data_IF_263693489053
#
_entry.id   IF_263693489053
#
_cell.length_a   1.000
_cell.length_b   1.000
_cell.length_c   1.000
_cell.angle_alpha   90.00
_cell.angle_beta   90.00
_cell.angle_gamma   90.00
#
_symmetry.space_group_name_H-M   'P 1'
#
loop_
_entity.id
_entity.type
_entity.pdbx_description
1 polymer ?
#
# COMPACT_ATOMS: atom_id res chain seq x y z
N UNK A 1 10.39 6.83 33.58
CA UNK A 1 11.07 5.76 32.49
C UNK A 1 12.12 5.25 32.85
N UNK A 2 12.27 3.83 32.45
CA UNK A 2 13.69 3.08 33.44
C UNK A 2 14.60 3.27 31.71
N UNK A 3 15.70 3.96 32.62
CA UNK A 3 17.16 3.75 31.34
C UNK A 3 17.36 2.49 30.93
N UNK A 4 17.54 1.52 31.46
CA UNK A 4 17.65 0.27 31.17
C UNK A 4 16.99 -0.30 29.91
N UNK A 5 15.70 0.38 29.62
CA UNK A 5 15.41 0.00 28.04
C UNK A 5 15.76 1.20 26.73
N UNK A 6 16.06 2.52 27.32
CA UNK A 6 17.33 3.03 26.67
C UNK A 6 18.50 2.33 25.80
N UNK A 7 19.07 1.80 26.75
CA UNK A 7 20.41 0.99 26.98
C UNK A 7 20.27 -0.23 25.56
N UNK A 8 19.12 -0.65 26.12
CA UNK A 8 18.85 -2.03 25.30
C UNK A 8 18.29 -1.57 23.86
N UNK A 9 18.14 -0.53 23.74
CA UNK A 9 17.75 0.32 22.41
C UNK A 9 18.80 0.73 21.75
N UNK A 10 19.49 0.87 22.46
CA UNK A 10 21.12 1.67 21.64
C UNK A 10 22.33 0.34 21.57
N UNK A 11 21.83 -0.42 22.30
CA UNK A 11 22.82 -1.95 21.70
C UNK A 11 22.55 -2.60 20.57
N UNK A 12 21.02 -2.63 20.63
CA UNK A 12 20.00 -3.03 19.31
C UNK A 12 20.18 -2.50 18.48
N UNK A 13 20.37 -1.09 18.12
CA UNK A 13 20.81 -0.25 17.03
C UNK A 13 22.59 0.10 16.60
N UNK A 14 23.02 -0.54 17.51
CA UNK A 14 24.55 -0.51 17.27
C UNK A 14 25.44 -1.59 16.61
N UNK A 15 24.02 -2.90 17.10
CA UNK A 15 24.69 -4.15 16.31
C UNK A 15 23.89 -4.45 15.28
N UNK A 16 22.48 -3.63 15.11
CA UNK A 16 22.46 -3.44 13.33
C UNK A 16 22.72 -2.64 12.32
N UNK A 17 23.33 -1.61 12.82
CA UNK A 17 24.42 -0.47 12.15
C UNK A 17 25.50 -1.07 11.95
N UNK A 18 25.91 -2.12 12.43
CA UNK A 18 27.83 -2.91 12.46
C UNK A 18 27.51 -3.76 11.12
N UNK A 19 26.08 -4.62 10.86
CA UNK A 19 25.44 -5.29 10.35
C UNK A 19 25.12 -5.20 8.77
N UNK A 20 25.00 -3.47 8.02
CA UNK A 20 25.19 -2.58 7.14
C UNK A 20 26.17 -2.40 6.64
N UNK A 21 27.36 -2.49 7.40
CA UNK A 21 28.46 -2.04 6.68
C UNK A 21 29.16 -3.19 5.07
N UNK A 22 28.12 -4.12 4.90
CA UNK A 22 28.29 -4.93 4.05
C UNK A 22 27.72 -4.71 2.81
N UNK A 23 26.42 -3.82 2.27
CA UNK A 23 25.84 -4.08 1.85
C UNK A 23 26.26 -3.01 0.32
N UNK A 24 27.02 -3.96 -0.57
CA UNK A 24 27.61 -3.00 -1.68
C UNK A 24 26.23 -2.97 -2.93
N UNK A 25 26.08 -1.51 -3.03
CA UNK A 25 25.10 -1.11 -4.03
C UNK A 25 26.03 -1.82 -5.14
N UNK A 26 25.26 -2.66 -6.02
CA UNK A 26 25.47 -3.26 -7.16
C UNK A 26 24.99 -2.24 -8.38
N UNK A 27 25.76 -1.73 -8.62
CA UNK A 27 25.44 -0.41 -9.62
C UNK A 27 24.52 -0.28 -10.65
N UNK A 28 24.41 -1.59 -11.26
CA UNK A 28 22.87 -2.21 -12.08
C UNK A 28 21.98 -2.94 -11.57
N UNK A 29 21.54 -3.00 -10.13
CA UNK A 29 20.54 -3.55 -9.73
C UNK A 29 19.22 -2.49 -10.41
N UNK A 30 17.94 -3.09 -10.61
CA UNK A 30 16.91 -2.41 -10.64
C UNK A 30 16.36 -2.03 -9.22
N UNK A 31 15.64 -0.77 -9.27
CA UNK A 31 15.25 -0.13 -8.22
C UNK A 31 13.47 -0.36 -8.17
N UNK A 32 12.80 -0.82 -7.57
CA UNK A 32 11.53 -0.67 -6.74
C UNK A 32 11.35 0.13 -5.88
N UNK A 33 9.57 0.52 -5.92
CA UNK A 33 9.44 1.77 -5.27
C UNK A 33 8.00 0.99 -4.03
N UNK A 34 8.38 0.68 -2.78
CA UNK A 34 7.32 0.01 -2.25
C UNK A 34 6.75 0.96 -0.70
N UNK A 35 5.16 1.23 -1.33
CA UNK A 35 4.23 2.20 -0.56
C UNK A 35 3.24 1.15 0.12
N UNK A 36 3.19 1.52 1.48
CA UNK A 36 2.57 0.60 2.71
C UNK A 36 1.89 1.45 3.15
N UNK A 37 0.90 1.20 4.19
CA UNK A 37 0.43 1.72 5.19
C UNK A 37 1.28 2.14 6.35
N UNK A 38 1.58 3.26 7.25
CA UNK A 38 2.61 3.49 8.13
C UNK A 38 1.94 2.59 9.38
N UNK A 39 0.67 2.50 9.28
CA UNK A 39 -0.20 1.47 10.56
C UNK A 39 0.22 0.28 10.34
N UNK A 40 0.57 -0.58 9.35
CA UNK A 40 0.64 -2.03 8.94
C UNK A 40 1.86 -2.56 9.54
N UNK A 41 1.54 -3.69 10.63
CA UNK A 41 2.22 -4.53 11.09
C UNK A 41 3.22 -5.49 10.20
N UNK A 42 2.95 -5.16 8.60
CA UNK A 42 3.15 -5.91 7.44
C UNK A 42 5.06 -5.71 7.27
N UNK A 43 5.67 -6.39 7.82
CA UNK A 43 6.81 -6.04 7.29
C UNK A 43 7.08 -7.10 5.64
N UNK A 44 7.87 -7.16 4.74
CA UNK A 44 8.06 -6.89 3.24
C UNK A 44 9.28 -8.16 3.77
N UNK A 45 8.84 -9.13 4.48
CA UNK A 45 10.12 -10.48 4.39
C UNK A 45 10.31 -11.10 3.43
N UNK A 46 9.39 -11.10 2.05
CA UNK A 46 9.86 -11.81 1.06
C UNK A 46 9.63 -10.96 -0.37
N UNK A 47 9.94 -11.39 -1.23
CA UNK A 47 10.06 -10.04 -2.70
C UNK A 47 8.30 -10.43 -3.19
N UNK A 48 7.55 -9.05 -3.87
CA UNK A 48 6.43 -9.46 -4.02
C UNK A 48 6.69 -9.02 -5.74
N UNK A 49 6.55 -10.08 -6.60
CA UNK A 49 6.25 -9.51 -8.77
C UNK A 49 5.94 -7.85 -8.10
N UNK A 50 6.64 -7.83 -9.27
CA UNK A 50 7.96 -8.01 -10.60
C UNK A 50 9.08 -8.10 -9.39
N UNK A 51 9.47 -7.28 -8.13
CA UNK A 51 10.32 -7.35 -7.44
C UNK A 51 10.91 -8.84 -7.43
N UNK A 52 11.94 -8.91 -7.26
CA UNK A 52 12.55 -10.25 -6.93
C UNK A 52 14.23 -9.97 -5.64
N UNK A 53 14.72 -10.74 -5.13
CA UNK A 53 15.65 -10.62 -4.43
C UNK A 53 17.13 -10.01 -4.47
N UNK A 54 17.21 -9.69 -6.24
CA UNK A 54 18.12 -8.81 -6.43
C UNK A 54 18.00 -7.31 -7.00
N UNK A 55 17.11 -6.99 -6.73
CA UNK A 55 16.35 -5.73 -6.61
C UNK A 55 16.66 -4.74 -5.32
N UNK A 56 16.99 -3.37 -5.44
CA UNK A 56 16.98 -2.44 -4.12
C UNK A 56 15.18 -2.11 -4.30
N UNK A 57 14.97 -2.30 -3.26
CA UNK A 57 13.90 -1.61 -2.36
C UNK A 57 14.05 -0.37 -1.53
N UNK A 58 13.44 0.32 -2.46
CA UNK A 58 13.12 1.63 -1.41
C UNK A 58 11.61 2.16 -0.97
N UNK A 59 11.40 2.26 0.24
CA UNK A 59 9.76 1.89 0.98
C UNK A 59 9.38 3.28 1.48
N UNK A 60 8.44 3.63 1.24
CA UNK A 60 7.64 4.43 1.48
C UNK A 60 6.19 4.43 2.56
N UNK A 61 6.01 5.03 3.54
CA UNK A 61 5.06 4.73 4.47
C UNK A 61 3.89 5.85 4.61
N UNK A 62 2.98 5.87 4.38
CA UNK A 62 1.50 6.83 4.51
C UNK A 62 0.36 6.29 5.21
N UNK A 63 -0.06 7.18 5.54
CA UNK A 63 -1.75 6.89 6.31
C UNK A 63 -2.39 6.12 5.11
N UNK A 64 -3.10 5.40 5.14
CA UNK A 64 -4.21 4.27 4.54
C UNK A 64 -3.85 4.00 3.25
N UNK A 65 -1.67 3.78 2.76
CA UNK A 65 -0.85 3.40 1.83
C UNK A 65 -1.45 4.38 0.72
N UNK A 66 -1.90 6.21 1.04
CA UNK A 66 -2.39 6.95 -0.13
C UNK A 66 -0.78 7.52 -1.12
N UNK A 67 -1.14 7.48 -2.23
CA UNK A 67 -0.22 7.62 -3.41
C UNK A 67 0.19 9.32 -3.47
N UNK A 68 -1.28 9.84 -3.28
CA UNK A 68 -1.72 11.00 -3.48
C UNK A 68 -1.49 11.84 -3.11
N UNK A 69 -1.71 13.31 -2.95
CA UNK A 69 -2.00 14.45 -1.97
C UNK A 69 -2.47 15.39 -2.71
N UNK A 70 -3.15 16.73 -2.21
CA UNK A 70 -3.61 17.74 -3.02
C UNK A 70 -2.68 18.48 -2.81
N UNK A 71 -2.42 19.96 -3.81
CA UNK A 71 -2.16 21.14 -4.11
C UNK A 71 -2.54 21.60 -5.03
N UNK A 72 -2.83 23.07 -4.53
CA UNK A 72 -3.53 23.94 -5.39
C UNK A 72 -4.62 23.60 -5.95
N UNK A 73 -5.51 22.29 -5.09
CA UNK A 73 -6.77 22.05 -6.02
C UNK A 73 -6.75 21.04 -6.49
N UNK A 74 -5.27 20.50 -6.94
CA UNK A 74 -5.15 19.93 -8.20
C UNK A 74 -4.61 18.37 -6.99
N UNK A 75 -4.89 16.98 -7.90
CA UNK A 75 -4.37 15.73 -7.11
C UNK A 75 -2.94 15.38 -7.90
N UNK A 76 -1.84 15.28 -7.03
CA UNK A 76 -0.71 15.26 -7.31
C UNK A 76 0.00 13.80 -6.74
N UNK A 77 0.60 13.41 -6.88
CA UNK A 77 1.95 12.24 -6.14
C UNK A 77 2.19 12.78 -4.87
N UNK A 78 2.15 11.85 -4.19
CA UNK A 78 3.36 12.56 -2.05
C UNK A 78 4.26 12.71 -2.56
N UNK A 79 4.31 13.55 -1.90
CA UNK A 79 5.63 14.79 -2.15
C UNK A 79 7.01 13.65 -1.66
N UNK A 80 6.77 12.73 -0.75
CA UNK A 80 7.75 11.67 -0.61
C UNK A 80 8.18 10.50 -2.12
N UNK A 81 7.07 10.07 -2.35
CA UNK A 81 7.22 9.08 -3.81
C UNK A 81 8.32 10.07 -5.05
N UNK A 82 7.52 11.22 -4.95
CA UNK A 82 7.70 12.41 -6.09
C UNK A 82 9.27 12.93 -5.77
N UNK A 83 9.75 12.64 -4.04
CA UNK A 83 11.41 13.06 -4.06
C UNK A 83 11.98 11.52 -4.71
N UNK A 84 11.61 10.72 -4.31
CA UNK A 84 12.21 9.25 -4.66
C UNK A 84 12.24 9.13 -5.91
N UNK A 85 11.04 9.34 -7.04
CA UNK A 85 11.17 9.06 -8.46
C UNK A 85 12.28 10.51 -9.14
N UNK A 86 12.57 11.04 -8.48
CA UNK A 86 13.61 12.09 -9.05
C UNK A 86 15.01 11.75 -8.81
N UNK A 87 15.47 10.50 -7.70
CA UNK A 87 16.33 10.20 -6.87
C UNK A 87 16.86 8.86 -7.77
N UNK A 88 16.07 8.07 -8.25
CA UNK A 88 16.22 6.40 -8.91
C UNK A 88 15.08 6.40 -9.90
N UNK A 89 16.37 5.54 -10.96
CA UNK A 89 15.48 4.72 -11.89
C UNK A 89 14.31 3.98 -11.53
N UNK A 90 13.30 4.31 -10.88
CA UNK A 90 12.18 3.49 -10.30
C UNK A 90 11.50 1.99 -11.83
N UNK A 91 11.62 1.03 -11.31
CA UNK A 91 11.15 -0.17 -12.69
C UNK A 91 9.86 -0.32 -12.04
N UNK A 92 9.74 -0.65 -10.99
CA UNK A 92 8.56 -1.22 -10.96
C UNK A 92 7.91 -0.29 -9.36
N UNK A 93 6.41 -0.29 -9.03
CA UNK A 93 5.60 0.16 -8.01
C UNK A 93 5.05 -0.56 -7.29
N UNK A 94 5.43 -0.81 -6.23
CA UNK A 94 4.07 -1.85 -5.15
C UNK A 94 3.94 -0.86 -4.41
N UNK A 95 2.33 -1.57 -4.08
CA UNK A 95 1.26 -0.28 -3.72
C UNK A 95 0.31 -1.45 -2.66
N UNK A 96 0.77 -1.80 -1.75
CA UNK A 96 1.08 -2.59 -0.22
C UNK A 96 -0.61 -2.18 0.67
N UNK A 97 -1.69 -2.65 0.27
CA UNK A 97 -2.84 -2.82 1.49
C UNK A 97 -2.70 -3.92 2.65
N UNK A 98 -3.62 -3.47 3.49
CA UNK A 98 -3.66 -4.79 4.45
C UNK A 98 -5.07 -4.71 5.08
N UNK A 99 -5.45 -6.07 5.37
CA UNK A 99 -6.79 -6.13 5.69
C UNK A 99 -6.57 -5.10 7.18
N UNK A 100 -7.86 -5.20 7.64
CA UNK A 100 -8.14 -4.31 8.68
C UNK A 100 -7.39 -3.40 9.21
N UNK A 101 -7.07 -2.61 7.87
CA UNK A 101 -6.76 -1.29 8.04
C UNK A 101 -7.77 0.36 8.96
N UNK A 102 -7.07 0.27 10.02
CA UNK A 102 -7.40 1.14 10.92
C UNK A 102 -7.89 2.45 10.21
N UNK A 103 -6.89 3.00 9.48
CA UNK A 103 -6.98 4.11 8.71
C UNK A 103 -8.03 4.10 7.67
N UNK A 104 -8.01 3.61 7.65
CA UNK A 104 -9.23 3.26 6.28
C UNK A 104 -10.40 2.83 7.09
N UNK A 105 -10.70 2.34 8.25
CA UNK A 105 -12.09 2.24 9.25
C UNK A 105 -12.32 4.12 9.35
N UNK A 106 -10.80 4.45 9.96
CA UNK A 106 -10.99 5.67 10.61
C UNK A 106 -12.18 6.53 9.37
N UNK A 107 -11.55 6.16 8.01
CA UNK A 107 -11.97 7.44 7.20
C UNK A 107 -13.58 6.67 6.57
N UNK A 108 -14.10 5.77 6.62
CA UNK A 108 -15.06 4.72 6.74
C UNK A 108 -16.13 5.65 7.81
N UNK A 109 -15.86 5.56 9.11
CA UNK A 109 -16.44 6.17 10.58
C UNK A 109 -16.91 7.63 10.40
N UNK A 110 -16.04 8.43 9.78
CA UNK A 110 -16.07 10.14 8.97
C UNK A 110 -16.92 9.98 8.17
N UNK A 111 -16.92 9.49 7.07
CA UNK A 111 -18.01 9.48 6.05
C UNK A 111 -19.30 8.87 6.86
N UNK A 112 -19.57 8.46 7.53
CA UNK A 112 -20.89 7.74 7.87
C UNK A 112 -21.44 9.40 8.87
N UNK A 113 -19.99 9.63 9.95
CA UNK A 113 -20.67 10.32 11.17
C UNK A 113 -19.39 12.19 10.58
N UNK A 114 -19.66 12.70 10.05
CA UNK A 114 -18.59 13.41 9.43
C UNK A 114 -17.91 14.26 10.94
N UNK A 115 -16.70 14.59 11.60
CA UNK A 115 -16.31 15.21 12.57
C UNK A 115 -15.90 16.32 11.92
N UNK A 116 -16.35 16.89 13.41
CA UNK A 116 -16.30 18.61 12.64
C UNK A 116 -15.04 19.18 13.37
N UNK A 117 -14.42 18.93 14.26
CA UNK A 117 -13.48 19.07 15.33
C UNK A 117 -11.79 18.53 15.21
N UNK A 118 -11.69 17.56 14.04
CA UNK A 118 -10.68 17.03 13.80
C UNK A 118 -9.29 18.06 13.93
N UNK A 119 -8.42 17.72 13.57
CA UNK A 119 -7.27 18.36 13.57
C UNK A 119 -6.76 19.08 11.75
N UNK A 120 -6.96 20.00 11.66
CA UNK A 120 -5.89 20.32 10.18
C UNK A 120 -5.46 19.05 9.51
N UNK A 121 -4.31 18.79 10.16
CA UNK A 121 -3.11 17.74 9.65
C UNK A 121 -3.97 16.23 9.61
N UNK A 122 -4.80 15.62 10.64
CA UNK A 122 -5.92 14.48 10.33
C UNK A 122 -6.76 14.91 9.49
N UNK A 123 -7.58 16.05 9.74
CA UNK A 123 -8.24 15.99 8.37
C UNK A 123 -7.64 15.74 6.62
N UNK A 124 -6.60 16.95 6.81
CA UNK A 124 -5.91 16.78 5.40
C UNK A 124 -5.77 15.31 4.96
N UNK A 125 -5.17 14.37 5.66
CA UNK A 125 -4.56 13.15 5.22
C UNK A 125 -6.31 12.26 5.51
N UNK A 126 -6.94 12.67 5.89
CA UNK A 126 -8.00 11.59 5.54
C UNK A 126 -9.06 12.31 4.92
N UNK A 127 -9.21 13.36 4.36
CA UNK A 127 -10.15 13.65 3.90
C UNK A 127 -10.45 13.21 2.10
N UNK A 128 -9.30 12.65 1.58
CA UNK A 128 -9.06 12.42 0.50
C UNK A 128 -9.69 10.53 0.66
N UNK A 129 -9.77 10.05 1.81
CA UNK A 129 -9.98 8.35 2.20
C UNK A 129 -11.22 8.29 2.22
N UNK A 130 -11.81 9.05 2.93
CA UNK A 130 -13.24 9.54 3.53
C UNK A 130 -14.50 9.85 1.71
N UNK A 131 -13.45 10.68 1.07
CA UNK A 131 -13.90 11.04 -0.49
C UNK A 131 -14.09 9.75 -1.23
N UNK A 132 -12.65 9.05 -1.30
CA UNK A 132 -12.52 7.63 -1.48
C UNK A 132 -13.92 6.52 -0.98
N UNK A 133 -13.90 6.86 -0.10
CA UNK A 133 -15.12 5.51 0.98
C UNK A 133 -16.95 5.96 -0.37
N UNK A 134 -16.80 7.15 0.11
CA UNK A 134 -17.99 7.93 -0.60
C UNK A 134 -17.72 6.93 -2.49
N UNK A 135 -17.01 7.64 -2.77
CA UNK A 135 -17.14 6.86 -4.06
C UNK A 135 -17.52 5.28 -4.61
N UNK A 136 -16.52 4.31 -3.02
CA UNK A 136 -16.72 3.13 -3.24
C UNK A 136 -18.76 2.84 -2.92
N UNK A 137 -19.15 3.57 -2.37
CA UNK A 137 -20.50 3.60 -2.04
C UNK A 137 -21.45 3.73 -3.88
N UNK A 138 -21.00 4.78 -4.38
CA UNK A 138 -21.39 5.72 -5.75
C UNK A 138 -21.61 4.41 -6.36
N UNK A 139 -20.59 3.53 -7.19
CA UNK A 139 -19.78 2.88 -7.84
C UNK A 139 -20.46 1.39 -7.00
N UNK A 140 -21.43 1.46 -6.19
CA UNK A 140 -22.03 -0.21 -5.65
C UNK A 140 -20.33 -1.27 -5.35
N UNK A 141 -19.41 -1.30 -4.98
CA UNK A 141 -18.28 -1.65 -4.47
C UNK A 141 -18.24 -1.92 -3.16
N UNK A 142 -19.05 -0.92 -2.27
CA UNK A 142 -19.64 -1.22 -0.73
C UNK A 142 -21.55 -1.00 -0.97
N UNK A 143 -21.96 -1.79 -0.07
CA UNK A 143 -23.21 -0.88 0.19
C UNK A 143 -23.54 -1.46 1.80
N UNK A 144 -24.68 -0.91 2.04
CA UNK A 144 -25.59 -0.52 3.34
C UNK A 144 -25.60 -2.26 4.00
N UNK A 145 -25.80 -2.96 3.27
CA UNK A 145 -25.70 -4.51 3.56
C UNK A 145 -24.80 -4.70 4.04
N UNK A 146 -23.63 -4.86 3.66
CA UNK A 146 -22.56 -5.31 4.21
C UNK A 146 -22.27 -5.54 5.44
N UNK A 147 -21.74 -6.41 6.26
CA UNK A 147 -21.28 -5.85 7.68
C UNK A 147 -19.60 -5.04 7.75
N UNK A 148 -19.98 -4.48 9.16
CA UNK A 148 -18.39 -3.34 8.92
C UNK A 148 -17.58 -3.91 8.80
N UNK A 149 -16.78 -4.93 9.10
CA UNK A 149 -15.58 -6.11 8.56
C UNK A 149 -15.59 -5.78 6.93
N UNK A 150 -16.76 -6.55 6.67
CA UNK A 150 -16.92 -6.74 4.70
C UNK A 150 -16.61 -5.64 4.16
N UNK A 151 -17.29 -4.47 5.04
CA UNK A 151 -16.53 -3.24 4.41
C UNK A 151 -14.84 -2.36 4.54
N UNK A 152 -14.33 -3.09 5.54
CA UNK A 152 -13.56 -2.45 5.91
C UNK A 152 -12.45 -3.23 4.47
N UNK A 153 -12.53 -4.40 4.70
CA UNK A 153 -12.03 -5.50 3.52
C UNK A 153 -11.83 -5.18 2.49
N UNK A 154 -13.10 -4.98 1.38
CA UNK A 154 -13.49 -4.75 0.66
C UNK A 154 -12.73 -2.70 0.35
N UNK A 155 -12.91 -2.21 1.33
CA UNK A 155 -12.44 -0.80 1.22
C UNK A 155 -10.88 -0.96 0.99
N UNK A 156 -10.27 -1.85 1.82
CA UNK A 156 -8.91 -2.17 1.75
C UNK A 156 -8.34 -2.50 0.19
N UNK A 157 -9.16 -3.26 -0.20
CA UNK A 157 -8.72 -3.54 -2.03
C UNK A 157 -9.05 -2.45 -3.16
N UNK A 158 -10.10 -1.90 -2.76
CA UNK A 158 -11.13 -0.57 -3.43
C UNK A 158 -9.67 0.69 -3.33
N UNK A 159 -9.16 0.85 -1.99
CA UNK A 159 -8.35 1.42 -2.59
C UNK A 159 -6.94 1.29 -2.96
N UNK A 160 -6.27 0.57 -2.46
CA UNK A 160 -5.47 -0.26 -3.51
C UNK A 160 -5.23 0.09 -5.09
N UNK A 161 -6.51 -0.33 -5.74
CA UNK A 161 -6.71 -0.21 -7.06
C UNK A 161 -6.73 0.73 -7.23
N UNK A 162 -7.70 2.17 -6.07
CA UNK A 162 -7.39 3.28 -6.59
C UNK A 162 -6.08 4.22 -7.05
N UNK A 163 -5.22 3.45 -5.82
CA UNK A 163 -4.11 4.03 -5.77
C UNK A 163 -2.86 3.78 -7.22
N UNK A 164 -3.25 2.45 -7.23
CA UNK A 164 -2.60 1.77 -8.61
C UNK A 164 -2.94 2.26 -9.66
N UNK A 165 -4.72 2.80 -10.22
CA UNK A 165 -5.12 3.42 -11.36
C UNK A 165 -4.24 5.22 -10.92
N UNK A 166 -4.01 5.87 -10.00
CA UNK A 166 -3.65 6.73 -9.94
C UNK A 166 -2.10 6.90 -10.69
N UNK A 167 -1.32 5.93 -10.24
CA UNK A 167 0.21 6.12 -10.01
C UNK A 167 0.20 5.37 -12.02
N UNK A 168 -0.78 4.40 -12.07
CA UNK A 168 -0.33 4.23 -13.77
C UNK A 168 -0.58 5.70 -14.44
N UNK A 169 -1.17 6.26 -14.30
CA UNK A 169 -1.57 7.95 -14.60
C UNK A 169 -0.24 9.05 -14.76
N UNK A 170 0.36 8.75 -13.36
CA UNK A 170 1.23 9.56 -12.58
C UNK A 170 3.17 9.30 -13.41
N UNK A 171 3.22 8.14 -13.71
CA UNK A 171 4.17 7.28 -14.37
C UNK A 171 4.23 6.88 -15.61
N UNK A 172 5.42 6.93 -15.90
CA UNK A 172 5.59 6.47 -17.59
C UNK A 172 5.27 4.66 -17.73
N UNK A 173 4.49 4.80 -19.04
CA UNK A 173 4.32 3.10 -19.03
C UNK A 173 5.30 2.47 -19.12
N UNK A 174 6.79 2.52 -19.28
CA UNK A 174 7.60 1.41 -18.62
C UNK A 174 7.76 1.06 -17.45
N UNK A 175 7.72 1.40 -16.45
CA UNK A 175 6.96 0.80 -14.90
C UNK A 175 5.85 0.34 -14.53
N UNK A 176 6.09 -0.69 -14.69
CA UNK A 176 5.06 -1.89 -13.55
C UNK A 176 4.09 -1.13 -12.23
N UNK A 177 3.38 -1.47 -12.26
CA UNK A 177 2.46 -0.92 -10.95
C UNK A 177 1.89 -1.89 -10.70
N UNK A 178 2.17 -2.78 -9.20
CA UNK A 178 1.24 -3.67 -8.89
C UNK A 178 0.53 -3.17 -7.69
N UNK A 179 -0.68 -3.61 -7.16
CA UNK A 179 -1.17 -3.47 -5.89
C UNK A 179 -1.79 -4.85 -5.31
N UNK A 180 -0.58 -5.36 -4.08
CA UNK A 180 -0.78 -6.18 -2.90
C UNK A 180 -2.07 -5.96 -2.00
N UNK A 181 -2.59 -6.76 -1.59
CA UNK A 181 -3.69 -6.57 -0.59
C UNK A 181 -2.80 -8.21 0.44
N UNK A 182 -2.12 -7.67 1.86
CA UNK A 182 -1.96 -8.36 2.71
C UNK A 182 -2.92 -8.78 3.39
N UNK A 183 -3.47 -10.14 3.19
CA UNK A 183 -4.94 -10.25 3.89
C UNK A 183 -3.92 -11.08 5.36
N UNK A 184 -4.32 -10.34 6.46
CA UNK A 184 -3.41 -10.50 7.97
C UNK A 184 -5.11 -11.96 8.67
N UNK A 185 -6.21 -11.62 8.02
CA UNK A 185 -7.16 -12.17 8.64
C UNK A 185 -7.70 -13.18 7.68
N UNK A 186 -7.09 -13.72 6.62
CA UNK A 186 -7.38 -14.98 5.92
C UNK A 186 -8.61 -14.53 4.86
N UNK A 187 -9.26 -13.54 4.85
CA UNK A 187 -10.84 -13.49 3.99
C UNK A 187 -10.56 -13.73 3.03
N UNK A 188 -9.13 -13.73 1.88
CA UNK A 188 -9.78 -14.37 0.47
C UNK A 188 -9.47 -15.48 0.53
N UNK A 189 -8.90 -16.57 1.08
CA UNK A 189 -9.24 -17.94 0.74
C UNK A 189 -8.62 -18.67 2.46
N UNK A 190 -9.48 -18.08 3.38
CA UNK A 190 -9.33 -18.38 4.62
C UNK A 190 -8.31 -18.83 5.32
N UNK A 191 -6.85 -18.31 4.52
CA UNK A 191 -5.26 -18.47 5.24
C UNK A 191 -4.58 -17.35 5.65
N UNK A 192 -4.77 -16.78 6.64
CA UNK A 192 -4.30 -15.57 6.96
C UNK A 192 -2.86 -15.62 6.54
N UNK A 193 -2.28 -14.12 6.86
CA UNK A 193 -0.56 -13.90 6.77
C UNK A 193 -0.39 -14.09 4.45
N UNK A 194 -1.32 -14.10 3.93
CA UNK A 194 -1.03 -14.18 2.54
C UNK A 194 -1.01 -12.74 2.02
N UNK A 195 -0.29 -12.94 0.56
CA UNK A 195 -0.21 -11.45 -0.29
C UNK A 195 -0.92 -12.00 -1.42
N UNK A 196 -1.73 -10.61 -1.81
CA UNK A 196 -2.43 -11.21 -2.86
C UNK A 196 -2.29 -9.89 -4.03
N UNK A 197 -1.85 -10.21 -5.25
CA UNK A 197 -2.46 -9.50 -6.17
C UNK A 197 -3.79 -8.85 -6.45
N UNK A 198 -4.39 -7.59 -6.69
CA UNK A 198 -5.40 -7.74 -6.59
C UNK A 198 -5.67 -6.32 -8.19
N UNK A 199 -4.43 -5.88 -8.24
CA UNK A 199 -4.12 -4.86 -9.91
C UNK A 199 -3.24 -4.92 -10.63
N UNK A 200 -2.79 -4.95 -11.39
CA UNK A 200 -1.84 -4.67 -12.42
C UNK A 200 -1.88 -3.64 -13.11
N UNK A 201 -1.19 -2.52 -13.26
CA UNK A 201 -1.07 -1.58 -14.36
C UNK A 201 -2.70 -1.25 -14.71
N UNK A 202 -3.00 -0.98 -13.68
CA UNK A 202 -4.93 -0.69 -13.29
C UNK A 202 -5.37 -2.14 -13.86
N UNK A 203 -5.15 -2.90 -14.66
CA UNK A 203 -5.88 -4.04 -14.38
C UNK A 203 -6.58 -4.97 -13.14
N UNK A 204 -7.76 -5.44 -13.30
CA UNK A 204 -8.24 -5.65 -11.70
C UNK A 204 -8.98 -7.06 -11.78
N UNK A 205 -9.47 -7.18 -12.87
CA UNK A 205 -9.98 -8.86 -13.08
C UNK A 205 -8.72 -9.77 -12.56
N UNK A 206 -9.22 -10.66 -11.64
CA UNK A 206 -8.09 -11.74 -11.64
C UNK A 206 -7.59 -12.59 -12.73
N UNK A 207 -8.68 -12.88 -13.35
CA UNK A 207 -8.03 -13.93 -14.68
C UNK A 207 -7.58 -13.47 -15.62
N UNK A 208 -7.40 -12.05 -15.74
CA UNK A 208 -6.25 -11.16 -17.28
C UNK A 208 -5.34 -10.93 -15.96
N UNK A 209 -5.05 -10.62 -15.26
CA UNK A 209 -4.17 -10.57 -14.18
C UNK A 209 -3.02 -11.88 -14.66
N UNK A 210 -3.82 -13.22 -13.85
CA UNK A 210 -2.89 -14.39 -13.59
C UNK A 210 -2.48 -14.29 -15.45
N UNK A 211 -3.26 -14.22 -16.22
CA UNK A 211 -3.10 -14.50 -17.62
C UNK A 211 -1.58 -13.55 -18.29
N UNK A 212 -1.33 -12.69 -17.50
CA UNK A 212 -0.36 -12.20 -17.68
C UNK A 212 1.01 -11.90 -16.63
N UNK A 213 0.70 -13.06 -15.69
CA UNK A 213 2.05 -13.37 -15.06
C UNK A 213 2.76 -14.36 -15.27
N UNK A 214 4.36 -14.30 -14.95
CA UNK A 214 4.75 -15.90 -15.54
C UNK A 214 3.88 -17.09 -14.76
N UNK A 215 4.01 -18.07 -15.11
CA UNK A 215 4.02 -19.46 -14.68
C UNK A 215 4.20 -19.93 -13.16
N UNK A 216 4.52 -19.29 -12.18
CA UNK A 216 4.67 -19.16 -10.71
C UNK A 216 2.69 -19.28 -9.97
N UNK A 217 3.21 -20.45 -9.29
CA UNK A 217 2.21 -20.63 -8.40
C UNK A 217 1.99 -19.75 -6.65
N UNK A 218 3.47 -19.22 -6.79
CA UNK A 218 3.68 -18.02 -5.48
C UNK A 218 2.80 -16.91 -5.52
N UNK A 219 2.78 -16.72 -6.91
CA UNK A 219 1.79 -15.36 -7.13
C UNK A 219 0.56 -15.61 -7.10
N UNK A 220 0.36 -15.12 -5.92
CA UNK A 220 -1.50 -14.99 -5.49
C UNK A 220 -2.52 -14.12 -6.14
N UNK A 221 -3.26 -14.56 -6.91
CA UNK A 221 -4.17 -13.51 -7.58
C UNK A 221 -5.39 -13.94 -7.44
N UNK A 222 -6.46 -12.87 -6.47
CA UNK A 222 -7.84 -13.12 -5.66
C UNK A 222 -8.28 -11.43 -6.33
N UNK A 223 -9.65 -11.14 -5.54
CA UNK A 223 -10.85 -10.02 -5.48
C UNK A 223 -11.44 -10.42 -4.29
N UNK A 224 -11.57 -9.51 -3.78
CA UNK A 224 -13.13 -9.91 -2.84
C UNK A 224 -14.54 -8.33 -3.62
N UNK A 225 -13.85 -7.88 -4.68
CA UNK A 225 -14.57 -6.84 -5.19
C UNK A 225 -15.19 -7.36 -6.97
N UNK A 226 -15.03 -8.96 -6.82
CA UNK A 226 -15.90 -9.40 -7.79
C UNK A 226 -17.65 -9.83 -7.56
#
# INVERSE_FOLDING_TARGET
>A
MNANKLDSVIESVEDWAGSRSGMGHEPDAQTALAISCLMSSCKLSEPLWPVDATWNVVSVETLGNQTQERYEGKTVPDSTIEHLRTQHDIKAVLVVGHTSCEVLGDAYERWIAPDTESPVGIKARLEPLRSLVGKGFEQGVLTESLSLQTVQYRLTEYNVRQQVQFLQQAFPSSVTIAGYVHDQDGVYNSFPDRRYLVALDGVTDPTTIRARLPDDASIRVASLLT
#
